data_IF_407273792669
#
_entry.id   IF_407273792669
#
_cell.length_a   1.000
_cell.length_b   1.000
_cell.length_c   1.000
_cell.angle_alpha   90.00
_cell.angle_beta   90.00
_cell.angle_gamma   90.00
#
_symmetry.space_group_name_H-M   'P 1'
#
loop_
_entity.id
_entity.type
_entity.pdbx_description
1 polymer ?
#
# COMPACT_ATOMS: atom_id res chain seq x y z
N UNK A 1 5.21 0.63 16.96
CA UNK A 1 4.30 -0.13 16.67
C UNK A 1 3.22 -0.82 15.57
N UNK A 2 3.34 -0.02 14.45
CA UNK A 2 2.93 -0.89 12.91
C UNK A 2 3.51 -1.89 13.11
N UNK A 3 5.32 -1.31 12.67
CA UNK A 3 5.77 -2.94 12.65
C UNK A 3 6.01 -4.44 12.94
N UNK A 4 5.24 -4.05 14.59
CA UNK A 4 4.98 -5.07 15.47
C UNK A 4 3.89 -5.66 15.17
N UNK A 5 2.81 -4.80 14.31
CA UNK A 5 1.40 -5.50 13.98
C UNK A 5 1.95 -5.89 12.63
N UNK A 6 2.35 -5.61 11.38
CA UNK A 6 2.89 -6.10 10.43
C UNK A 6 3.54 -7.89 10.93
N UNK A 7 4.39 -7.52 11.93
CA UNK A 7 5.03 -9.19 12.32
C UNK A 7 3.58 -9.88 12.70
N UNK A 8 2.77 -9.10 13.69
CA UNK A 8 1.90 -10.15 14.01
C UNK A 8 0.54 -10.61 13.43
N UNK A 9 0.77 -10.57 12.21
CA UNK A 9 -0.38 -9.51 11.00
C UNK A 9 0.10 -11.09 10.29
N UNK A 10 1.48 -10.89 10.06
CA UNK A 10 2.11 -12.34 9.02
C UNK A 10 2.15 -13.52 9.71
N UNK A 11 1.62 -14.31 8.97
CA UNK A 11 1.55 -16.18 9.30
C UNK A 11 0.79 -16.54 10.72
N UNK A 12 -0.37 -15.82 10.94
CA UNK A 12 -1.67 -16.14 11.31
C UNK A 12 -2.90 -17.05 10.84
N UNK A 13 -2.48 -16.52 9.15
CA UNK A 13 -3.59 -17.22 8.10
C UNK A 13 -4.84 -16.91 8.76
N UNK A 14 -4.81 -15.57 9.01
CA UNK A 14 -5.91 -15.01 9.49
C UNK A 14 -6.07 -13.08 9.03
N UNK A 15 -5.66 -13.01 8.45
CA UNK A 15 -5.29 -11.83 7.09
C UNK A 15 -6.50 -10.35 7.76
N UNK A 16 -6.85 -11.03 8.74
CA UNK A 16 -7.73 -9.51 9.21
C UNK A 16 -8.93 -8.99 8.14
N UNK A 17 -9.49 -7.77 8.51
CA UNK A 17 -9.81 -6.62 7.24
C UNK A 17 -8.82 -5.81 7.28
N UNK A 18 -9.08 -4.82 5.82
CA UNK A 18 -8.77 -3.95 5.15
C UNK A 18 -8.58 -2.88 5.68
N UNK A 19 -9.59 -2.45 7.30
CA UNK A 19 -9.11 -1.92 7.98
C UNK A 19 -8.08 -2.02 8.69
N UNK A 20 -7.73 -2.88 9.43
CA UNK A 20 -6.77 -3.66 10.30
C UNK A 20 -5.60 -3.63 9.65
N UNK A 21 -5.53 -3.57 7.93
CA UNK A 21 -4.54 -3.26 7.11
C UNK A 21 -4.03 -1.59 7.27
N UNK A 22 -5.22 -1.19 7.18
CA UNK A 22 -4.77 0.69 7.07
C UNK A 22 -4.76 1.16 7.90
N UNK A 23 -5.14 0.40 9.19
CA UNK A 23 -4.46 1.31 10.32
C UNK A 23 -2.61 0.28 10.83
N UNK A 24 -2.27 -0.55 10.48
CA UNK A 24 -1.30 -0.78 10.43
C UNK A 24 -0.27 0.26 9.62
N UNK A 25 -0.53 -0.11 8.25
CA UNK A 25 0.04 1.05 7.36
C UNK A 25 0.31 2.43 7.82
N UNK A 26 -1.28 3.07 8.39
CA UNK A 26 -1.21 4.01 8.99
C UNK A 26 0.40 4.51 10.23
N UNK A 27 0.23 3.24 10.85
CA UNK A 27 1.03 3.55 11.99
C UNK A 27 2.61 3.09 11.37
N UNK A 28 3.03 2.47 10.32
CA UNK A 28 4.20 1.61 9.95
C UNK A 28 5.10 2.92 8.82
N UNK A 29 4.00 3.26 7.74
CA UNK A 29 4.47 3.65 6.93
C UNK A 29 3.69 5.30 6.68
N UNK A 30 2.80 5.52 7.28
CA UNK A 30 2.14 6.78 7.01
C UNK A 30 2.78 8.09 8.46
N UNK A 31 3.07 7.08 9.53
CA UNK A 31 3.31 8.22 10.82
C UNK A 31 4.70 8.07 10.27
N UNK A 32 5.62 7.94 9.88
CA UNK A 32 7.09 8.19 9.49
C UNK A 32 7.24 9.41 8.61
N UNK A 33 6.56 9.35 7.42
CA UNK A 33 6.12 10.45 6.24
C UNK A 33 5.64 11.64 6.83
N UNK A 34 4.05 11.64 7.71
CA UNK A 34 3.88 12.94 8.44
C UNK A 34 4.71 13.54 9.42
N UNK A 35 5.31 12.35 10.54
CA UNK A 35 6.41 12.91 11.23
C UNK A 35 7.49 13.37 9.86
N UNK A 36 8.07 13.35 8.88
CA UNK A 36 9.55 14.00 8.52
C UNK A 36 8.52 15.28 7.61
N UNK A 37 7.31 15.57 7.21
CA UNK A 37 6.82 16.48 6.56
C UNK A 37 6.66 17.64 7.60
N UNK A 38 6.08 17.26 8.68
CA UNK A 38 5.78 18.02 9.82
C UNK A 38 7.61 18.64 10.63
N UNK A 39 8.31 17.77 10.55
CA UNK A 39 9.54 18.12 11.13
C UNK A 39 10.14 19.52 9.57
N UNK A 40 9.97 19.08 8.61
CA UNK A 40 10.78 20.15 7.32
C UNK A 40 9.82 21.76 7.76
N UNK A 41 8.30 21.14 7.95
CA UNK A 41 7.71 21.98 8.02
C UNK A 41 7.65 23.39 9.14
N UNK A 42 8.28 22.76 10.05
CA UNK A 42 8.50 23.19 11.55
C UNK A 42 9.85 24.21 11.37
N UNK A 43 10.28 23.64 10.63
CA UNK A 43 12.15 23.98 10.60
C UNK A 43 12.38 24.77 9.29
N UNK A 44 10.86 25.07 8.09
CA UNK A 44 10.31 26.36 7.76
C UNK A 44 9.77 27.45 8.13
N UNK A 45 9.39 27.52 9.42
CA UNK A 45 8.84 28.54 9.60
C UNK A 45 7.01 28.50 9.74
N UNK A 46 6.49 27.29 9.17
CA UNK A 46 5.01 27.27 8.72
C UNK A 46 4.28 27.00 10.09
N UNK A 47 3.16 27.63 9.86
CA UNK A 47 2.49 27.95 11.17
C UNK A 47 1.85 26.54 11.88
N UNK A 48 1.31 26.48 12.84
CA UNK A 48 0.82 25.43 13.67
C UNK A 48 -0.37 24.38 12.44
N UNK A 49 -1.34 25.48 11.55
CA UNK A 49 -2.37 25.17 10.77
C UNK A 49 -1.21 24.46 9.67
N UNK A 50 -0.73 25.06 8.93
CA UNK A 50 -0.13 24.25 8.18
C UNK A 50 0.72 23.11 8.91
N UNK A 51 1.31 22.87 9.45
CA UNK A 51 2.11 21.64 10.23
C UNK A 51 0.67 20.47 10.87
N UNK A 52 -0.40 20.67 10.79
CA UNK A 52 -1.40 19.51 11.11
C UNK A 52 -1.27 19.10 9.48
N UNK A 53 -2.04 20.10 8.88
CA UNK A 53 -2.59 20.26 7.32
C UNK A 53 -1.09 19.22 6.41
N UNK A 54 0.00 19.53 6.41
CA UNK A 54 1.00 19.48 5.83
C UNK A 54 1.24 17.17 6.56
N UNK A 55 1.24 17.48 7.93
CA UNK A 55 0.90 15.90 8.47
C UNK A 55 -0.08 15.00 7.46
N UNK A 56 -1.69 15.27 7.58
CA UNK A 56 -1.90 14.78 7.06
C UNK A 56 -1.78 14.38 5.96
N UNK A 57 -1.33 15.30 4.44
CA UNK A 57 -0.75 15.03 3.65
C UNK A 57 0.13 13.82 3.36
N UNK A 58 1.24 13.74 4.46
CA UNK A 58 2.30 12.90 4.52
C UNK A 58 1.86 11.95 5.03
N UNK A 59 0.54 11.79 5.92
CA UNK A 59 0.08 10.22 6.52
C UNK A 59 -0.69 9.57 5.00
N UNK A 60 -1.29 10.23 4.68
CA UNK A 60 -1.99 10.02 3.23
C UNK A 60 -1.34 9.35 2.04
N UNK A 61 -0.18 10.01 1.90
CA UNK A 61 0.75 9.77 1.13
C UNK A 61 1.44 8.83 1.02
N UNK A 62 1.93 8.12 2.61
CA UNK A 62 2.18 6.93 3.25
C UNK A 62 1.58 5.98 3.08
N UNK A 63 0.58 5.93 2.95
CA UNK A 63 -0.19 4.78 3.41
C UNK A 63 -0.51 4.73 1.36
N UNK A 64 -1.12 5.78 0.60
CA UNK A 64 -1.23 5.55 -0.42
C UNK A 64 0.53 4.54 -0.88
N UNK A 65 1.84 5.26 -1.10
CA UNK A 65 2.89 4.54 -1.51
C UNK A 65 3.26 3.11 -0.40
N UNK A 66 2.47 2.87 0.42
CA UNK A 66 2.39 1.28 1.08
C UNK A 66 1.68 0.40 -0.16
N UNK A 67 0.49 0.71 0.01
CA UNK A 67 -0.03 0.01 -0.60
C UNK A 67 0.39 0.11 -2.61
N UNK A 68 1.02 0.72 -2.84
CA UNK A 68 1.41 0.74 -4.34
C UNK A 68 2.66 -0.15 -3.95
N UNK A 69 3.57 -0.49 -3.10
CA UNK A 69 4.33 -0.88 -2.28
C UNK A 69 4.15 -2.76 -2.27
N UNK A 70 2.92 -2.96 -1.84
CA UNK A 70 2.82 -4.26 -1.63
C UNK A 70 2.35 -4.59 -3.18
N UNK A 71 1.87 -3.91 -4.00
CA UNK A 71 0.96 -4.26 -5.50
C UNK A 71 1.84 -4.41 -6.45
N UNK A 72 3.35 -3.89 -6.25
CA UNK A 72 4.32 -4.25 -7.44
C UNK A 72 4.72 -5.14 -6.79
N UNK A 73 4.47 -5.87 -5.85
CA UNK A 73 5.51 -7.38 -5.51
C UNK A 73 4.89 -8.43 -6.27
N UNK A 74 3.86 -8.14 -6.70
CA UNK A 74 3.16 -9.19 -7.22
C UNK A 74 3.36 -8.94 -9.11
N UNK A 75 4.06 -7.36 -9.59
CA UNK A 75 4.04 -7.52 -10.76
C UNK A 75 6.09 -8.21 -11.12
N UNK A 76 6.65 -8.23 -10.36
CA UNK A 76 8.18 -8.05 -10.36
C UNK A 76 8.91 -7.02 -10.89
N UNK A 77 9.61 -6.19 -9.94
CA UNK A 77 9.61 -4.73 -10.33
C UNK A 77 10.55 -4.64 -11.40
N UNK A 78 10.39 -4.08 -12.30
CA UNK A 78 11.13 -3.80 -13.92
C UNK A 78 13.06 -4.19 -13.36
N UNK A 79 13.65 -4.94 -13.66
CA UNK A 79 15.18 -4.69 -13.63
C UNK A 79 15.47 -5.30 -12.26
N UNK A 80 15.35 -6.32 -11.48
CA UNK A 80 16.34 -6.80 -9.97
C UNK A 80 16.07 -8.49 -10.34
N UNK A 81 16.39 -9.10 -9.97
CA UNK A 81 16.79 -10.58 -9.43
C UNK A 81 15.64 -10.72 -8.39
N UNK A 82 14.63 -9.96 -7.80
CA UNK A 82 13.97 -10.04 -7.28
C UNK A 82 12.95 -11.25 -7.12
N UNK A 83 12.75 -12.13 -6.53
CA UNK A 83 11.51 -13.03 -6.60
C UNK A 83 10.16 -12.60 -6.52
N UNK A 84 9.37 -12.65 -7.20
CA UNK A 84 8.25 -12.15 -7.60
C UNK A 84 7.26 -12.85 -6.29
N UNK A 85 6.48 -11.56 -6.16
CA UNK A 85 5.39 -12.08 -4.64
C UNK A 85 6.23 -12.82 -3.38
N UNK A 86 7.44 -11.96 -2.95
CA UNK A 86 8.01 -12.02 -1.81
C UNK A 86 7.06 -12.02 -0.05
N UNK A 87 5.91 -10.85 -0.65
CA UNK A 87 5.27 -10.47 0.16
C UNK A 87 4.30 -11.78 0.57
N UNK A 88 4.26 -12.70 -0.36
CA UNK A 88 2.73 -14.18 -0.50
C UNK A 88 3.90 -14.62 0.03
N UNK A 89 5.25 -15.28 0.18
CA UNK A 89 6.10 -15.94 0.68
C UNK A 89 6.00 -15.37 1.88
N UNK A 90 6.12 -14.53 2.39
CA UNK A 90 6.15 -14.17 3.76
C UNK A 90 5.08 -14.11 4.69
N UNK A 91 3.90 -14.61 3.72
CA UNK A 91 2.84 -14.10 4.45
C UNK A 91 2.06 -13.12 4.66
N UNK A 92 2.38 -11.92 4.32
CA UNK A 92 2.30 -10.16 4.54
C UNK A 92 0.63 -10.60 4.40
N UNK A 93 0.17 -9.37 5.35
CA UNK A 93 -1.55 -8.85 4.67
C UNK A 93 -1.32 -7.92 3.63
N UNK A 94 -1.87 -8.24 2.75
CA UNK A 94 -1.53 -7.34 1.34
C UNK A 94 -3.48 -6.80 1.45
N UNK A 95 -3.86 -5.78 0.76
CA UNK A 95 -5.14 -5.56 0.07
C UNK A 95 -5.51 -6.56 -0.36
N UNK A 96 -4.84 -7.26 -1.84
CA UNK A 96 -5.33 -8.19 -2.64
C UNK A 96 -5.54 -9.48 -2.35
N UNK A 97 -4.75 -9.92 -1.11
CA UNK A 97 -4.72 -11.28 0.17
C UNK A 97 -6.34 -11.07 0.41
N UNK A 98 -6.48 -9.84 1.73
CA UNK A 98 -7.65 -9.95 2.29
C UNK A 98 -8.78 -9.96 1.26
N UNK A 99 -9.00 -9.24 0.09
CA UNK A 99 -9.74 -8.50 -1.02
C UNK A 99 -10.06 -9.85 -1.08
N UNK A 100 -9.48 -10.52 -2.20
CA UNK A 100 -8.95 -12.49 -2.44
C UNK A 100 -10.33 -12.93 -1.53
N UNK A 101 -9.31 -13.50 -0.61
CA UNK A 101 -10.34 -14.27 0.72
C UNK A 101 -11.48 -13.62 1.37
N UNK A 102 -11.94 -12.92 1.05
CA UNK A 102 -13.41 -12.12 0.74
C UNK A 102 -14.34 -12.37 0.03
N UNK A 103 -13.81 -12.99 -1.68
CA UNK A 103 -14.53 -12.99 -2.46
C UNK A 103 -14.58 -14.77 -2.71
N UNK A 104 -12.93 -14.72 -2.90
CA UNK A 104 -12.99 -16.37 -2.93
C UNK A 104 -13.77 -17.49 -2.67
N UNK A 105 -14.36 -18.54 -3.50
CA UNK A 105 -14.51 -19.97 -3.36
C UNK A 105 -13.43 -20.47 -1.82
N UNK A 106 -14.49 -21.70 -1.41
CA UNK A 106 -13.59 -22.92 -0.29
C UNK A 106 -12.29 -23.30 -1.22
N UNK A 107 -12.49 -23.50 -2.49
CA UNK A 107 -11.17 -24.37 -3.27
C UNK A 107 -9.79 -22.98 -3.35
N UNK A 108 -10.60 -21.80 -4.05
CA UNK A 108 -9.68 -20.78 -4.00
C UNK A 108 -8.82 -19.91 -2.97
N UNK A 109 -9.34 -20.12 -1.83
CA UNK A 109 -9.04 -19.97 -0.57
C UNK A 109 -8.32 -20.51 -0.13
N UNK A 110 -8.41 -21.69 -0.02
CA UNK A 110 -7.26 -22.97 -0.05
C UNK A 110 -6.06 -22.94 -0.59
N UNK A 111 -6.11 -22.41 -2.11
CA UNK A 111 -5.02 -22.20 -2.55
C UNK A 111 -4.40 -20.66 -2.56
N UNK A 112 -5.18 -20.36 -2.30
CA UNK A 112 -4.43 -18.91 -1.64
C UNK A 112 -3.13 -19.22 -0.25
N UNK A 113 -4.46 -19.53 0.85
CA UNK A 113 -3.68 -19.88 2.10
C UNK A 113 -2.44 -20.59 2.25
N UNK A 114 -2.77 -21.75 1.07
CA UNK A 114 -1.43 -23.12 0.89
C UNK A 114 0.22 -22.53 0.29
N UNK A 115 -0.51 -21.08 -0.41
CA UNK A 115 0.66 -19.59 -1.06
C UNK A 115 1.34 -19.36 0.26
N UNK A 116 0.20 -18.52 0.99
CA UNK A 116 0.70 -17.74 1.88
C UNK A 116 1.65 -18.16 3.20
N UNK A 117 2.60 -17.21 3.26
CA UNK A 117 3.62 -18.03 4.46
C UNK A 117 4.17 -19.18 4.38
N UNK A 118 4.61 -19.62 2.48
CA UNK A 118 5.21 -20.83 1.94
C UNK A 118 6.50 -20.42 1.33
N UNK A 119 7.86 -20.71 2.09
CA UNK A 119 8.69 -20.46 2.01
C UNK A 119 9.43 -21.40 0.35
N UNK A 120 8.79 -21.90 0.19
CA UNK A 120 8.82 -22.85 -1.17
C UNK A 120 7.80 -22.49 -1.97
N UNK A 121 7.30 -21.32 -2.42
CA UNK A 121 5.88 -20.99 -3.23
C UNK A 121 6.85 -21.04 -4.37
N UNK A 122 6.11 -22.22 -5.26
CA UNK A 122 6.88 -22.56 -6.60
C UNK A 122 5.73 -21.28 -7.84
N UNK A 123 6.70 -21.53 -8.79
CA UNK A 123 6.22 -20.36 -9.64
C UNK A 123 4.27 -20.68 -10.40
N UNK A 124 4.32 -22.49 -10.51
CA UNK A 124 3.08 -22.68 -10.18
C UNK A 124 1.99 -22.42 -9.26
N UNK A 125 2.32 -22.48 -8.05
CA UNK A 125 1.25 -22.00 -7.28
C UNK A 125 1.47 -20.30 -6.99
N UNK A 126 2.31 -19.77 -7.54
CA UNK A 126 2.12 -18.49 -7.60
C UNK A 126 0.88 -17.47 -9.03
N UNK A 127 1.28 -18.37 -9.74
CA UNK A 127 0.56 -18.08 -11.06
C UNK A 127 -1.22 -18.43 -10.72
N UNK A 128 -1.51 -19.29 -9.90
CA UNK A 128 -2.83 -19.91 -9.63
C UNK A 128 -3.43 -18.85 -8.73
N UNK A 129 -2.58 -18.13 -7.95
CA UNK A 129 -2.86 -17.27 -6.99
C UNK A 129 -2.91 -15.64 -8.00
N UNK A 130 -2.26 -15.48 -8.96
CA UNK A 130 -2.50 -14.19 -9.48
C UNK A 130 -3.78 -14.69 -10.42
N UNK A 131 -3.75 -16.16 -10.85
CA UNK A 131 -5.29 -15.85 -11.99
C UNK A 131 -6.49 -15.34 -10.81
N UNK A 132 -6.53 -16.29 -9.41
CA UNK A 132 -7.38 -15.82 -8.71
C UNK A 132 -7.53 -14.06 -8.33
N UNK A 133 -6.58 -13.93 -7.93
CA UNK A 133 -6.48 -12.11 -7.88
C UNK A 133 -7.27 -11.48 -9.23
N UNK A 134 -6.62 -11.97 -10.69
CA UNK A 134 -7.24 -11.60 -11.55
C UNK A 134 -8.66 -11.52 -11.57
N UNK A 135 -9.10 -12.84 -11.16
CA UNK A 135 -10.56 -13.47 -11.65
C UNK A 135 -11.66 -12.14 -10.51
N UNK A 136 -11.07 -11.84 -9.35
CA UNK A 136 -11.75 -11.37 -8.55
C UNK A 136 -11.62 -9.85 -8.18
N UNK A 137 -10.26 -9.35 -9.15
CA UNK A 137 -10.47 -7.91 -9.88
C UNK A 137 -9.45 -7.51 -8.27
N UNK A 138 -8.79 -8.50 -7.55
CA UNK A 138 -8.02 -8.24 -6.47
C UNK A 138 -7.18 -6.94 -6.29
N UNK A 139 -6.53 -7.36 -7.39
CA UNK A 139 -5.28 -5.96 -7.62
C UNK A 139 -5.80 -4.74 -7.99
N UNK A 140 -7.00 -4.21 -9.09
CA UNK A 140 -7.65 -3.47 -9.78
C UNK A 140 -8.22 -2.79 -8.12
N UNK A 141 -8.70 -3.80 -7.04
CA UNK A 141 -9.00 -2.98 -5.96
C UNK A 141 -8.32 -2.24 -4.85
N UNK A 142 -6.94 -2.93 -4.91
CA UNK A 142 -5.36 -2.58 -4.37
C UNK A 142 -5.19 -0.97 -5.06
N UNK A 143 -5.68 -1.05 -6.44
CA UNK A 143 -5.28 0.37 -7.47
C UNK A 143 -6.27 0.98 -6.56
N UNK A 144 -7.35 0.91 -6.78
CA UNK A 144 -8.79 1.70 -6.46
C UNK A 144 -8.41 2.38 -5.20
N UNK A 145 -7.72 1.16 -4.18
CA UNK A 145 -7.76 1.90 -2.71
C UNK A 145 -6.42 2.96 -3.02
N UNK A 146 -5.24 2.57 -3.03
CA UNK A 146 -4.46 4.11 -3.34
C UNK A 146 -4.89 5.26 -3.77
N UNK A 147 -5.40 5.04 -5.03
CA UNK A 147 -5.86 6.03 -5.57
C UNK A 147 -6.89 7.11 -4.63
N UNK A 148 -7.52 6.54 -3.50
CA UNK A 148 -8.56 7.08 -2.89
C UNK A 148 -7.45 7.92 -2.07
N UNK A 149 -6.63 7.31 -1.55
CA UNK A 149 -5.24 7.96 -0.51
C UNK A 149 -4.26 9.70 -1.57
N UNK A 150 -4.21 9.25 -2.31
CA UNK A 150 -3.46 10.03 -3.19
C UNK A 150 -4.25 11.12 -3.57
N UNK A 151 -5.31 10.92 -3.54
CA UNK A 151 -6.47 12.32 -3.93
C UNK A 151 -7.08 12.79 -2.68
N UNK A 152 -6.68 11.66 -1.39
CA UNK A 152 -6.99 13.32 -0.31
C UNK A 152 -5.73 13.48 0.20
N UNK A 153 -4.70 12.86 -0.74
CA UNK A 153 -3.34 13.85 -0.39
C UNK A 153 -3.50 15.42 -1.08
N UNK A 154 -3.56 14.87 -2.13
CA UNK A 154 -4.36 16.06 -2.73
C UNK A 154 -4.87 17.29 -2.60
N UNK A 155 -6.00 16.98 -1.58
CA UNK A 155 -7.01 17.67 -1.08
C UNK A 155 -6.62 18.71 0.00
N UNK A 156 -5.90 17.95 1.29
CA UNK A 156 -4.51 18.57 1.89
C UNK A 156 -3.36 19.68 1.27
N UNK A 157 -3.13 19.09 0.25
CA UNK A 157 -2.25 19.89 -0.45
C UNK A 157 -2.67 21.10 -0.82
N UNK A 158 -3.69 20.81 -1.44
CA UNK A 158 -4.68 22.16 -2.02
C UNK A 158 -5.19 23.16 -0.99
N UNK A 159 -4.97 22.74 0.69
CA UNK A 159 -4.82 23.84 1.27
C UNK A 159 -4.02 24.62 1.88
N UNK A 160 -2.60 23.97 1.46
CA UNK A 160 -1.49 24.84 2.35
C UNK A 160 -1.28 26.15 0.79
N UNK A 161 -0.35 27.05 0.81
CA UNK A 161 0.23 27.97 0.04
C UNK A 161 0.77 27.43 -0.81
N UNK A 162 0.37 27.76 -2.30
CA UNK A 162 0.62 27.65 -3.76
C UNK A 162 2.56 28.09 -3.53
N UNK A 163 2.97 27.19 -4.31
CA UNK A 163 4.90 27.97 -4.61
C UNK A 163 5.65 26.40 -4.97
N UNK A 164 6.87 26.57 -5.11
CA UNK A 164 8.19 25.83 -5.80
C UNK A 164 7.55 24.45 -5.13
N UNK A 165 7.84 24.98 -3.63
CA UNK A 165 7.30 23.49 -2.62
C UNK A 165 5.92 22.63 -2.77
N UNK A 166 4.75 22.83 -2.57
CA UNK A 166 3.66 22.15 -3.21
C UNK A 166 3.81 21.79 -4.67
N UNK A 167 4.19 22.49 -5.44
CA UNK A 167 4.74 21.61 -6.84
C UNK A 167 5.20 20.78 -7.15
N UNK A 168 6.41 20.53 -5.60
CA UNK A 168 7.66 19.40 -5.59
C UNK A 168 6.36 18.56 -5.64
N UNK A 169 5.58 18.99 -4.21
CA UNK A 169 4.61 17.42 -3.43
C UNK A 169 3.88 16.92 -4.39
N UNK A 170 3.44 17.68 -5.46
CA UNK A 170 2.08 17.84 -6.31
C UNK A 170 2.75 16.08 -7.31
N UNK A 171 4.34 17.08 -7.74
CA UNK A 171 4.88 15.95 -8.77
C UNK A 171 4.87 14.48 -8.30
N UNK A 172 5.15 14.26 -6.90
CA UNK A 172 4.81 12.99 -6.58
C UNK A 172 4.25 12.26 -6.48
N UNK A 173 2.58 12.87 -6.20
CA UNK A 173 1.83 12.31 -5.96
C UNK A 173 1.15 12.24 -7.23
N UNK A 174 1.81 12.87 -8.44
CA UNK A 174 1.01 12.10 -9.82
C UNK A 174 2.04 11.12 -10.17
N UNK A 175 3.47 10.47 -9.83
CA UNK A 175 4.18 9.60 -10.19
C UNK A 175 3.27 8.34 -9.42
N UNK A 176 2.93 8.94 -8.13
CA UNK A 176 1.59 7.80 -7.66
C UNK A 176 0.74 7.41 -7.94
N UNK A 177 0.31 8.27 -8.65
CA UNK A 177 -0.74 8.10 -9.41
C UNK A 177 -1.14 7.35 -10.49
N UNK A 178 -0.23 7.86 -11.21
CA UNK A 178 0.85 6.95 -12.75
C UNK A 178 0.86 5.22 -12.20
N UNK A 179 1.25 5.26 -11.23
CA UNK A 179 1.91 3.48 -10.30
C UNK A 179 0.43 3.05 -10.46
N UNK A 180 -0.14 3.50 -9.43
CA UNK A 180 -1.50 3.08 -8.93
C UNK A 180 -2.37 2.67 -10.37
N UNK A 181 -2.44 3.33 -11.47
CA UNK A 181 -2.29 2.63 -12.57
C UNK A 181 -1.96 1.60 -13.51
N UNK A 182 -0.89 1.14 -13.00
CA UNK A 182 -0.24 0.50 -13.90
C UNK A 182 -0.82 -0.98 -13.96
N UNK A 183 -1.08 -1.75 -14.72
CA UNK A 183 -1.51 -2.96 -14.91
C UNK A 183 -2.79 -2.88 -15.23
N UNK A 184 -3.93 -2.14 -15.22
CA UNK A 184 -5.40 -1.95 -15.42
C UNK A 184 -5.62 -2.60 -16.69
N UNK A 185 -4.50 -2.96 -17.76
CA UNK A 185 -4.49 -3.74 -19.02
C UNK A 185 -4.61 -5.07 -18.64
#
# INVERSE_FOLDING_TARGET
LGQLQDIQLAGKKQYGSIDDYLKMVELKTGSLIEGAVKAGAVGAGASPEQVVTIGRFGRDLGVAFQIIDDSLDLLGGAGAQKSVMNDMKQGKATPMIIYALKKADREEKGKILRAAGNPALTGGMAKEVLNIYRKYRAIAYAQELSLRYVERAKIELARLPAGSASNKLNDILEVLGLWGMLGRA
#
